data_IF_749758978163
#
_entry.id   IF_749758978163
#
_cell.length_a   1.000
_cell.length_b   1.000
_cell.length_c   1.000
_cell.angle_alpha   90.00
_cell.angle_beta   90.00
_cell.angle_gamma   90.00
#
_symmetry.space_group_name_H-M   'P 1'
#
loop_
_entity.id
_entity.type
_entity.pdbx_description
1 polymer ?
#
# COMPACT_ATOMS: atom_id res chain seq x y z
N UNK A 1 42.44 -3.14 0.67
CA UNK A 1 41.61 -4.89 0.76
C UNK A 1 40.08 -4.43 1.96
N UNK A 2 39.11 -4.24 1.28
CA UNK A 2 37.68 -4.23 1.70
C UNK A 2 37.52 -5.40 2.44
N UNK A 3 37.88 -5.53 3.76
CA UNK A 3 36.90 -6.95 4.44
C UNK A 3 35.58 -7.37 4.00
N UNK A 4 35.63 -8.57 3.42
CA UNK A 4 34.30 -9.18 3.27
C UNK A 4 33.69 -9.39 4.99
N UNK A 5 32.99 -8.62 4.81
CA UNK A 5 32.13 -8.89 6.16
C UNK A 5 30.90 -10.04 5.83
N UNK A 6 31.31 -11.18 6.41
CA UNK A 6 30.25 -12.10 6.36
C UNK A 6 28.78 -11.78 6.54
N UNK A 7 28.18 -12.40 5.47
CA UNK A 7 26.83 -12.47 5.77
C UNK A 7 26.14 -12.31 7.06
N UNK A 8 25.45 -11.64 7.56
CA UNK A 8 24.74 -12.54 9.14
C UNK A 8 23.62 -13.31 8.71
N UNK A 9 23.68 -14.20 9.54
CA UNK A 9 22.87 -15.62 9.41
C UNK A 9 21.18 -15.27 8.89
N UNK A 10 21.29 -13.68 8.82
CA UNK A 10 19.42 -13.18 8.33
C UNK A 10 19.63 -12.40 7.57
N UNK A 11 20.55 -11.97 7.51
CA UNK A 11 20.76 -10.57 6.38
C UNK A 11 20.51 -9.05 6.63
N UNK A 12 20.02 -8.97 7.99
CA UNK A 12 19.61 -7.42 8.57
C UNK A 12 20.75 -6.50 8.71
N UNK A 13 21.05 -5.41 8.31
CA UNK A 13 21.81 -3.78 8.72
C UNK A 13 21.81 -3.09 8.63
N UNK A 14 19.79 -3.12 8.71
CA UNK A 14 19.54 -1.07 8.71
C UNK A 14 20.24 -0.49 10.02
N UNK A 15 19.66 0.67 9.89
CA UNK A 15 19.84 2.36 10.91
C UNK A 15 19.14 1.67 12.45
N UNK A 16 18.20 0.94 12.45
CA UNK A 16 17.15 0.07 13.39
C UNK A 16 17.99 -1.54 13.57
N UNK A 17 18.97 -1.86 13.01
CA UNK A 17 19.29 -3.21 12.75
C UNK A 17 19.36 -3.85 14.49
N UNK A 18 19.35 -4.64 14.99
CA UNK A 18 19.60 -5.48 16.38
C UNK A 18 19.71 -6.78 16.12
N UNK A 19 20.67 -7.54 16.22
CA UNK A 19 21.04 -8.65 15.71
C UNK A 19 20.47 -9.84 17.03
N UNK A 20 19.85 -9.23 18.11
CA UNK A 20 19.27 -9.94 18.93
C UNK A 20 17.55 -9.78 19.13
N UNK A 21 17.13 -9.12 17.96
CA UNK A 21 15.88 -9.21 17.62
C UNK A 21 15.38 -10.21 16.47
N UNK A 22 14.21 -10.50 16.72
CA UNK A 22 13.67 -11.72 15.97
C UNK A 22 12.61 -10.78 15.14
N UNK A 23 12.18 -11.45 13.69
CA UNK A 23 10.84 -11.02 12.78
C UNK A 23 9.83 -11.13 13.73
N UNK A 24 9.61 -11.72 14.91
CA UNK A 24 8.54 -11.56 15.51
C UNK A 24 8.54 -10.25 16.16
N UNK A 25 9.32 -9.98 17.15
CA UNK A 25 10.15 -9.03 18.10
C UNK A 25 10.18 -7.33 16.81
N UNK A 26 10.54 -7.66 15.75
CA UNK A 26 10.27 -6.18 15.09
C UNK A 26 8.94 -6.28 14.75
N UNK A 27 8.39 -7.28 14.82
CA UNK A 27 6.57 -6.97 14.23
C UNK A 27 5.99 -6.91 15.22
N UNK A 28 6.13 -6.86 16.53
CA UNK A 28 5.96 -6.33 17.70
C UNK A 28 6.38 -4.86 18.09
N UNK A 29 7.57 -4.26 17.44
CA UNK A 29 8.01 -3.13 17.82
C UNK A 29 7.36 -2.21 16.53
N UNK A 30 6.48 -2.69 15.31
CA UNK A 30 6.30 -1.58 14.42
C UNK A 30 5.42 -1.87 14.86
N UNK A 31 4.06 -3.03 15.36
CA UNK A 31 2.87 -2.64 16.34
C UNK A 31 2.21 -1.65 16.96
N UNK A 32 3.99 -1.37 17.78
CA UNK A 32 3.95 -0.52 18.74
C UNK A 32 4.03 1.27 17.97
N UNK A 33 4.81 1.27 17.21
CA UNK A 33 4.84 2.28 16.53
C UNK A 33 3.96 2.55 15.78
N UNK A 34 3.39 2.00 14.82
CA UNK A 34 2.05 2.34 14.38
C UNK A 34 0.89 2.75 15.57
N UNK A 35 0.78 2.21 16.55
CA UNK A 35 -0.56 3.24 17.18
C UNK A 35 0.22 4.24 17.95
N UNK A 36 1.60 4.47 18.00
CA UNK A 36 1.20 5.96 18.63
C UNK A 36 1.72 6.96 17.38
N UNK A 37 2.41 6.41 16.32
CA UNK A 37 1.94 7.42 15.38
C UNK A 37 0.95 7.72 14.77
N UNK A 38 -0.18 6.79 14.73
CA UNK A 38 -1.12 7.16 13.32
C UNK A 38 -2.05 6.11 14.39
N UNK A 39 -2.35 6.67 15.26
CA UNK A 39 -3.44 5.77 16.85
C UNK A 39 -5.25 6.00 15.74
N UNK A 40 -5.22 6.39 14.92
CA UNK A 40 -6.61 6.55 14.27
C UNK A 40 -6.81 5.61 13.10
N UNK A 41 -5.27 5.18 12.71
CA UNK A 41 -5.38 3.79 12.41
C UNK A 41 -5.75 2.39 12.43
N UNK A 42 -5.86 1.07 12.15
CA UNK A 42 -5.46 0.00 12.49
C UNK A 42 -4.94 -0.81 11.24
N UNK A 43 -4.14 -1.45 11.83
CA UNK A 43 -3.41 -2.73 11.21
C UNK A 43 -2.86 -3.82 11.60
N UNK A 44 -3.18 -5.05 10.78
CA UNK A 44 -2.64 -6.35 10.93
C UNK A 44 -1.40 -6.44 10.62
N UNK A 45 -0.56 -6.74 11.61
CA UNK A 45 1.12 -6.90 11.55
C UNK A 45 1.48 -7.81 11.39
N UNK A 46 2.06 -8.76 11.08
CA UNK A 46 2.30 -10.11 11.33
C UNK A 46 3.92 -10.73 10.68
N UNK A 47 4.40 -11.77 11.23
CA UNK A 47 5.79 -12.46 10.41
C UNK A 47 5.10 -13.26 9.13
N UNK A 48 5.64 -12.68 7.65
CA UNK A 48 5.19 -13.43 6.95
C UNK A 48 5.28 -14.81 7.39
N UNK A 49 4.48 -15.56 6.42
CA UNK A 49 4.85 -17.27 7.09
C UNK A 49 5.52 -17.85 5.73
N UNK A 50 5.63 -17.47 5.11
CA UNK A 50 6.05 -17.96 3.94
C UNK A 50 7.79 -17.35 3.92
N UNK A 51 7.88 -16.41 4.34
CA UNK A 51 9.09 -15.99 3.55
C UNK A 51 9.40 -14.87 4.74
N UNK A 52 10.98 -15.04 5.49
CA UNK A 52 11.44 -14.02 6.44
C UNK A 52 11.40 -12.36 6.78
N UNK A 53 9.91 -12.19 6.59
CA UNK A 53 9.80 -10.81 6.46
C UNK A 53 8.24 -10.88 7.03
N UNK A 54 7.47 -9.10 7.13
CA UNK A 54 6.73 -8.66 7.45
C UNK A 54 5.25 -8.65 6.69
N UNK A 55 4.77 -8.72 7.04
CA UNK A 55 3.13 -8.98 6.12
C UNK A 55 2.36 -7.68 7.39
N UNK A 56 1.99 -6.54 6.59
CA UNK A 56 1.49 -5.12 6.62
C UNK A 56 -0.35 -4.92 6.23
N UNK A 57 -0.93 -5.03 6.85
CA UNK A 57 -2.43 -5.11 6.14
C UNK A 57 -3.27 -3.95 7.03
N UNK A 58 -3.05 -2.71 6.00
CA UNK A 58 -4.16 -1.73 6.51
C UNK A 58 -5.96 -2.18 6.59
N UNK A 59 -6.40 -2.43 8.03
CA UNK A 59 -7.83 -2.51 8.32
C UNK A 59 -8.75 -1.48 8.88
N UNK A 60 -7.87 -0.47 9.25
CA UNK A 60 -9.45 0.51 9.26
C UNK A 60 -8.79 1.87 9.58
N UNK A 61 -9.41 2.90 8.45
CA UNK A 61 -8.75 4.33 8.14
C UNK A 61 -9.94 5.04 8.57
N UNK A 62 -9.18 6.31 8.67
CA UNK A 62 -10.50 7.82 9.16
C UNK A 62 -10.98 8.26 8.22
N UNK A 63 -10.26 8.42 6.99
CA UNK A 63 -10.29 8.67 5.58
C UNK A 63 -10.51 8.14 4.47
N UNK A 64 -11.53 8.77 3.85
CA UNK A 64 -11.50 7.99 1.87
C UNK A 64 -10.26 7.40 1.91
N UNK A 65 -10.91 6.25 1.52
CA UNK A 65 -9.02 5.34 0.99
C UNK A 65 -8.37 5.88 -0.53
N UNK A 66 -9.66 5.59 -0.84
CA UNK A 66 -9.96 6.29 -2.73
C UNK A 66 -9.66 7.12 -2.81
N UNK A 67 -8.91 8.44 -3.60
CA UNK A 67 -9.53 9.68 -4.46
C UNK A 67 -9.99 9.56 -5.53
N UNK A 68 -11.26 9.63 -5.64
CA UNK A 68 -12.32 9.80 -6.89
C UNK A 68 -11.94 10.05 -7.35
N UNK A 69 -11.19 11.24 -7.66
CA UNK A 69 -11.18 11.99 -9.04
C UNK A 69 -9.84 11.55 -9.98
N UNK A 70 -8.99 11.10 -8.77
CA UNK A 70 -7.57 10.34 -9.92
C UNK A 70 -8.27 9.00 -9.97
N UNK A 71 -9.39 8.15 -9.56
CA UNK A 71 -9.79 6.43 -9.48
C UNK A 71 -10.44 7.17 -11.16
N UNK A 72 -11.48 8.01 -11.11
CA UNK A 72 -12.17 8.21 -11.92
C UNK A 72 -11.64 8.73 -13.24
N UNK A 73 -10.69 9.78 -12.87
CA UNK A 73 -9.80 9.94 -14.46
C UNK A 73 -9.43 9.14 -14.97
N UNK A 74 -8.52 8.17 -14.05
CA UNK A 74 -7.96 7.03 -14.41
C UNK A 74 -8.60 6.11 -15.26
N UNK A 75 -9.88 5.60 -14.82
CA UNK A 75 -10.97 4.77 -15.20
C UNK A 75 -10.99 5.50 -17.12
N UNK A 76 -11.70 6.89 -16.36
CA UNK A 76 -12.11 7.75 -17.99
C UNK A 76 -10.81 7.15 -19.23
N UNK A 77 -9.54 7.76 -18.23
CA UNK A 77 -8.59 7.04 -19.55
C UNK A 77 -8.21 5.87 -20.21
N UNK A 78 -8.42 5.04 -19.41
CA UNK A 78 -8.43 3.97 -19.46
C UNK A 78 -9.54 3.43 -20.78
N UNK A 79 -10.31 3.94 -20.53
CA UNK A 79 -11.63 3.59 -21.79
C UNK A 79 -11.36 4.35 -22.61
N UNK A 80 -10.91 5.97 -22.76
CA UNK A 80 -10.53 6.90 -24.29
C UNK A 80 -9.39 6.13 -24.75
N UNK A 81 -8.42 5.49 -24.20
CA UNK A 81 -7.69 4.82 -25.37
C UNK A 81 -8.54 3.62 -25.77
N UNK A 82 -9.31 2.75 -25.78
CA UNK A 82 -9.92 1.90 -25.95
C UNK A 82 -10.85 2.33 -27.74
N UNK A 83 -11.02 3.57 -27.34
CA UNK A 83 -11.64 4.35 -28.79
C UNK A 83 -11.16 4.40 -30.12
N UNK A 84 -11.49 3.23 -30.82
CA UNK A 84 -10.93 3.33 -32.24
C UNK A 84 -11.56 4.36 -32.64
N UNK A 85 -11.14 5.52 -33.44
CA UNK A 85 -12.13 6.10 -33.99
C UNK A 85 -12.60 5.83 -35.10
N UNK A 86 -13.82 5.87 -35.96
CA UNK A 86 -14.35 5.76 -37.16
C UNK A 86 -14.82 6.78 -37.47
N UNK A 87 -14.84 6.82 -38.87
CA UNK A 87 -15.38 8.10 -40.04
C UNK A 87 -16.43 7.14 -40.07
N UNK A 88 -17.63 8.43 -40.42
CA UNK A 88 -18.68 8.28 -40.93
C UNK A 88 -18.48 9.33 -42.09
N UNK A 89 -18.53 9.46 -43.53
CA UNK A 89 -17.74 10.19 -44.63
C UNK A 89 -16.56 11.03 -43.89
N UNK A 90 -16.01 12.49 -43.38
CA UNK A 90 -14.95 12.99 -43.14
C UNK A 90 -15.38 13.37 -41.67
N UNK A 91 -16.54 12.95 -41.04
CA UNK A 91 -16.64 13.27 -39.77
C UNK A 91 -16.23 12.26 -38.55
N UNK A 92 -15.49 12.62 -37.94
CA UNK A 92 -15.09 11.82 -36.75
C UNK A 92 -16.14 11.42 -35.68
N UNK A 93 -16.39 10.28 -35.86
CA UNK A 93 -17.46 10.15 -34.39
C UNK A 93 -16.65 9.73 -33.46
N UNK A 94 -16.79 10.40 -32.30
CA UNK A 94 -15.95 9.50 -31.01
C UNK A 94 -17.37 9.09 -30.58
N UNK A 95 -17.33 7.95 -30.29
CA UNK A 95 -18.61 7.50 -29.08
C UNK A 95 -17.89 7.19 -28.37
N UNK A 96 -18.72 7.78 -27.24
CA UNK A 96 -18.57 7.07 -25.57
C UNK A 96 -19.04 5.71 -25.28
N UNK A 97 -18.52 4.75 -25.34
CA UNK A 97 -18.91 3.69 -24.87
C UNK A 97 -19.53 3.28 -23.67
N UNK A 98 -19.50 4.24 -22.72
CA UNK A 98 -20.05 4.15 -21.34
C UNK A 98 -20.94 6.10 -20.96
N UNK A 99 -21.95 5.90 -20.37
CA UNK A 99 -22.71 6.72 -19.71
C UNK A 99 -21.63 7.48 -18.35
N UNK A 100 -22.16 8.75 -17.65
CA UNK A 100 -21.60 8.57 -16.90
C UNK A 100 -21.97 7.90 -15.70
N UNK A 101 -23.18 7.75 -15.35
CA UNK A 101 -23.63 6.48 -14.83
C UNK A 101 -23.09 4.84 -14.86
N UNK A 102 -22.41 5.26 -16.14
CA UNK A 102 -21.86 3.79 -16.22
C UNK A 102 -20.03 3.87 -15.34
N UNK A 103 -19.88 4.98 -15.90
CA UNK A 103 -18.51 5.33 -15.31
C UNK A 103 -18.76 5.21 -13.72
N UNK A 104 -19.56 5.98 -12.99
CA UNK A 104 -19.64 5.93 -11.65
C UNK A 104 -19.77 4.94 -11.15
N UNK A 105 -20.49 3.81 -11.66
CA UNK A 105 -20.76 2.18 -11.48
C UNK A 105 -18.92 1.84 -11.48
N UNK A 106 -18.45 2.32 -12.39
CA UNK A 106 -16.95 1.56 -12.42
C UNK A 106 -16.10 1.71 -11.44
N UNK A 107 -16.30 3.06 -10.84
CA UNK A 107 -15.35 3.83 -9.84
C UNK A 107 -15.48 3.24 -8.34
N UNK A 108 -17.06 3.45 -8.55
CA UNK A 108 -17.77 2.23 -6.91
C UNK A 108 -17.30 0.87 -6.92
N UNK A 109 -17.19 0.37 -7.98
CA UNK A 109 -16.50 -1.59 -8.16
C UNK A 109 -14.71 -0.94 -7.52
N UNK A 110 -14.58 -0.12 -8.50
CA UNK A 110 -12.86 0.05 -7.89
C UNK A 110 -12.92 0.04 -6.52
N UNK A 111 -13.20 1.10 -6.20
CA UNK A 111 -13.02 1.40 -4.44
C UNK A 111 -13.70 0.28 -3.78
N UNK A 112 -14.68 -0.71 -4.42
CA UNK A 112 -14.75 -2.15 -2.97
C UNK A 112 -13.70 -2.92 -3.47
N UNK A 113 -13.24 -3.37 -4.16
CA UNK A 113 -11.90 -3.86 -5.26
C UNK A 113 -10.92 -3.33 -4.07
N UNK A 114 -10.60 -1.93 -3.55
CA UNK A 114 -9.51 -1.12 -3.36
C UNK A 114 -9.44 -1.38 -2.12
N UNK A 115 -10.46 -1.58 -1.17
CA UNK A 115 -10.20 -2.44 0.34
C UNK A 115 -9.70 -3.44 0.66
N UNK A 116 -9.45 -4.12 -0.57
CA UNK A 116 -9.11 -5.55 -0.51
C UNK A 116 -7.33 -5.90 -1.70
N UNK A 117 -6.63 -5.31 -1.41
CA UNK A 117 -5.62 -4.78 -2.66
C UNK A 117 -4.16 -5.36 -2.07
N UNK A 118 -3.65 -5.87 -2.60
CA UNK A 118 -1.79 -6.18 -2.47
C UNK A 118 -1.31 -5.20 -2.78
N UNK A 119 -0.65 -4.29 -2.49
CA UNK A 119 0.12 -2.95 -2.99
C UNK A 119 1.62 -3.64 -3.97
N UNK A 120 1.67 -3.21 -5.13
CA UNK A 120 3.58 -3.15 -5.27
C UNK A 120 4.02 -3.19 -4.65
N UNK A 121 5.43 -4.17 -4.35
CA UNK A 121 6.73 -3.63 -3.89
C UNK A 121 7.30 -2.61 -3.95
N UNK A 122 6.81 -1.22 -5.74
CA UNK A 122 7.42 -0.07 -5.63
C UNK A 122 6.73 0.90 -5.10
N UNK A 123 5.60 0.98 -4.84
CA UNK A 123 4.12 2.08 -4.33
C UNK A 123 3.82 2.74 -6.03
N UNK A 124 4.38 1.92 -7.22
CA UNK A 124 4.23 2.98 -8.35
C UNK A 124 2.82 2.71 -8.61
N UNK A 125 1.68 2.42 -8.34
CA UNK A 125 0.57 2.04 -8.90
C UNK A 125 -0.42 2.45 -7.87
N UNK A 126 -0.49 3.47 -7.02
CA UNK A 126 -1.30 3.70 -5.72
C UNK A 126 -1.59 5.40 -5.71
N UNK A 127 -1.12 5.76 -6.84
CA UNK A 127 -1.90 7.33 -7.08
C UNK A 127 -3.29 7.82 -6.68
N UNK A 128 -4.34 6.49 -7.03
CA UNK A 128 -5.28 6.25 -6.74
C UNK A 128 -5.91 6.48 -5.39
N UNK A 129 -4.73 6.29 -4.51
CA UNK A 129 -4.72 6.26 -2.76
C UNK A 129 -4.73 7.72 -2.54
N UNK A 130 -5.84 8.08 -1.42
CA UNK A 130 -5.95 9.39 -0.52
C UNK A 130 -4.58 9.52 -0.24
N UNK A 131 -4.27 10.53 -0.61
CA UNK A 131 -2.47 11.21 0.28
C UNK A 131 -2.27 11.19 1.40
N UNK A 132 -3.48 11.47 2.51
CA UNK A 132 -3.38 11.56 3.80
C UNK A 132 -2.96 9.68 4.37
N UNK A 133 -3.88 8.67 3.77
CA UNK A 133 -3.53 7.44 3.48
C UNK A 133 -2.58 6.82 3.26
N UNK A 134 -1.91 7.35 2.05
CA UNK A 134 -0.99 6.90 1.34
C UNK A 134 0.52 8.08 2.27
N UNK A 135 0.81 8.57 2.83
CA UNK A 135 1.35 9.09 3.72
C UNK A 135 2.04 8.41 4.61
N UNK A 136 0.68 7.77 5.93
CA UNK A 136 0.69 7.11 6.66
C UNK A 136 1.48 5.25 6.12
N UNK A 137 1.29 5.11 4.92
CA UNK A 137 1.77 4.05 4.55
C UNK A 137 3.15 4.07 4.05
N UNK A 138 3.46 5.08 3.64
CA UNK A 138 4.91 5.39 3.10
C UNK A 138 5.85 5.23 4.27
N UNK A 139 5.45 6.10 5.72
CA UNK A 139 5.90 6.70 7.23
C UNK A 139 6.11 4.91 7.47
N UNK A 140 4.89 4.10 7.64
CA UNK A 140 5.09 2.41 8.42
C UNK A 140 6.21 2.03 7.40
N UNK A 141 5.96 2.20 6.08
CA UNK A 141 6.94 1.39 4.78
C UNK A 141 8.46 1.82 5.39
N UNK A 142 8.78 3.16 5.51
CA UNK A 142 10.31 3.50 5.79
C UNK A 142 10.78 3.55 7.01
N UNK A 143 9.47 3.24 8.48
CA UNK A 143 10.02 2.67 9.74
C UNK A 143 10.40 1.02 9.79
N UNK A 144 9.34 0.61 8.27
CA UNK A 144 10.58 -1.02 8.73
C UNK A 144 11.37 -1.42 7.60
N UNK A 145 11.43 -0.76 6.93
CA UNK A 145 12.43 -0.78 5.75
C UNK A 145 13.87 -0.77 6.76
N UNK A 146 13.69 0.69 7.96
CA UNK A 146 15.22 1.05 8.45
C UNK A 146 15.48 -0.24 9.34
N UNK A 147 15.15 -1.34 9.39
CA UNK A 147 15.40 -2.60 9.36
C UNK A 147 16.13 -3.55 9.04
N UNK A 148 16.20 -3.24 7.52
CA UNK A 148 16.71 -3.87 6.53
C UNK A 148 17.84 -3.27 6.09
N UNK A 149 19.08 -3.87 5.56
CA UNK A 149 20.40 -3.11 4.98
C UNK A 149 20.30 -1.94 3.94
N UNK A 150 20.78 -1.04 4.32
CA UNK A 150 20.52 -0.08 3.46
C UNK A 150 21.62 -0.31 2.15
N UNK A 151 22.34 -0.96 1.93
CA UNK A 151 23.71 -1.45 1.32
C UNK A 151 23.68 -2.58 0.65
N UNK A 152 22.67 -2.80 0.06
CA UNK A 152 22.82 -3.62 -2.05
C UNK A 152 21.89 -3.25 -2.49
N UNK A 153 21.63 -3.01 -3.87
CA UNK A 153 21.49 -3.24 -5.39
C UNK A 153 21.29 -4.86 -5.40
N UNK A 154 21.34 -6.05 -4.67
CA UNK A 154 21.08 -7.22 -4.25
C UNK A 154 21.19 -7.86 -3.60
N UNK A 155 20.28 -7.66 -2.39
CA UNK A 155 20.52 -8.42 -1.31
C UNK A 155 18.87 -8.12 -0.50
N UNK A 156 17.43 -8.37 -1.25
CA UNK A 156 16.17 -8.07 0.08
C UNK A 156 16.52 -9.24 1.33
N UNK A 157 16.92 -8.92 2.22
CA UNK A 157 17.40 -9.85 3.42
C UNK A 157 16.38 -9.71 3.80
N UNK A 158 15.09 -9.15 3.95
CA UNK A 158 13.79 -9.19 4.75
C UNK A 158 12.67 -8.51 3.73
N UNK A 159 11.50 -9.53 3.40
CA UNK A 159 10.55 -8.97 2.75
C UNK A 159 9.64 -8.14 4.02
N UNK A 160 8.80 -6.57 2.97
CA UNK A 160 7.73 -6.29 3.63
C UNK A 160 6.59 -6.58 2.46
N UNK A 161 5.44 -6.74 2.84
CA UNK A 161 4.45 -7.02 2.04
C UNK A 161 3.26 -6.20 2.44
N UNK A 162 2.63 -5.18 1.83
CA UNK A 162 1.93 -4.71 2.24
C UNK A 162 0.24 -4.37 1.38
N UNK A 163 -0.86 -5.06 1.88
CA UNK A 163 -2.30 -4.94 1.87
C UNK A 163 -3.00 -3.66 2.04
N UNK A 164 -4.20 -3.02 1.46
CA UNK A 164 -4.87 -2.77 2.21
C UNK A 164 -6.38 -4.52 2.20
N UNK A 165 -6.81 -4.33 3.62
CA UNK A 165 -7.65 -5.44 3.77
C UNK A 165 -6.63 -6.87 4.00
N UNK A 166 -7.24 -7.83 4.36
CA UNK A 166 -7.44 -9.19 4.32
C UNK A 166 -7.92 -10.15 3.91
N UNK A 167 -7.50 -11.54 3.31
CA UNK A 167 -8.29 -12.51 2.86
C UNK A 167 -9.73 -12.84 3.45
N UNK A 168 -11.15 -12.56 3.33
CA UNK A 168 -12.05 -12.67 3.76
C UNK A 168 -12.74 -11.35 4.49
N UNK A 169 -11.59 -9.89 4.82
CA UNK A 169 -11.86 -9.14 5.48
C UNK A 169 -11.29 -7.50 5.09
N UNK A 170 -12.09 -7.02 4.78
CA UNK A 170 -11.73 -5.96 3.22
C UNK A 170 -11.11 -4.87 4.66
N UNK A 171 -10.69 -3.48 4.37
CA UNK A 171 -10.75 -2.49 5.09
C UNK A 171 -11.71 -2.00 5.10
N UNK A 172 -12.03 -0.94 6.11
CA UNK A 172 -13.34 -0.36 6.38
C UNK A 172 -12.95 1.29 6.84
N UNK A 173 -13.44 2.18 6.10
CA UNK A 173 -13.71 3.72 6.49
C UNK A 173 -14.31 3.37 8.24
N UNK A 174 -13.51 4.04 8.92
CA UNK A 174 -14.20 4.05 10.60
C UNK A 174 -13.94 5.53 10.92
N UNK A 175 -14.73 6.73 11.16
CA UNK A 175 -14.50 8.04 11.48
C UNK A 175 -14.03 7.63 12.83
N UNK A 176 -13.17 8.15 13.59
CA UNK A 176 -12.35 8.14 14.69
C UNK A 176 -11.71 9.79 15.26
N UNK A 177 -12.37 9.86 16.15
CA UNK A 177 -11.91 10.89 17.18
C UNK A 177 -10.76 10.69 17.75
N UNK A 178 -9.21 10.92 17.86
CA UNK A 178 -8.11 10.78 18.89
C UNK A 178 -9.10 10.87 20.41
N UNK A 179 -8.70 9.05 21.02
CA UNK A 179 -8.97 9.35 22.41
C UNK A 179 -7.91 9.85 22.72
N UNK A 180 -7.79 11.17 23.45
CA UNK A 180 -7.20 11.86 24.73
C UNK A 180 -6.83 10.99 25.25
N UNK A 181 -5.20 10.40 25.44
CA UNK A 181 -4.88 9.73 26.22
C UNK A 181 -4.71 10.27 27.80
N UNK A 182 -5.73 9.51 28.46
CA UNK A 182 -5.45 10.09 30.10
C UNK A 182 -4.11 9.56 30.73
#
# INVERSE_FOLDING_TARGET
MKKQEFYTQHGWKGSNYNSNLTTKDIAAIVRDYVRKAHPDYRFSITNAKDFHGISVSLMEYPVELVNYDVMKAKIESEYQRWISPFYDGDTLIQKTLYTEKQIEKFVQEAIQKANYTELSPSFEDIEWINPAVLEVLEDLRAFVNSYNCEDSVVTISFYEDFHIGKNGKPAKLVARTARKVA
#
